data_IF_045568502885
#
_entry.id   IF_045568502885
#
_cell.length_a   1.000
_cell.length_b   1.000
_cell.length_c   1.000
_cell.angle_alpha   90.00
_cell.angle_beta   90.00
_cell.angle_gamma   90.00
#
_symmetry.space_group_name_H-M   'P 1'
#
loop_
_entity.id
_entity.type
_entity.pdbx_description
1 polymer ?
#
# COMPACT_ATOMS: atom_id res chain seq x y z
N UNK A 1 -20.98 -0.52 -9.75
CA UNK A 1 -20.98 -1.48 -10.04
C UNK A 1 -19.50 -1.99 -10.00
N UNK A 2 -19.64 -3.33 -9.57
CA UNK A 2 -18.05 -4.17 -9.67
C UNK A 2 -16.76 -4.21 -10.22
N UNK A 3 -16.63 -3.20 -11.13
CA UNK A 3 -15.89 -3.25 -11.77
C UNK A 3 -14.51 -2.53 -11.91
N UNK A 4 -13.79 -2.79 -11.22
CA UNK A 4 -12.00 -2.32 -10.89
C UNK A 4 -11.58 -2.51 -9.85
N UNK A 5 -11.51 -3.46 -8.93
CA UNK A 5 -11.35 -4.21 -7.69
C UNK A 5 -9.82 -5.24 -8.66
N UNK A 6 -8.85 -4.47 -8.74
CA UNK A 6 -8.39 -5.96 -9.30
C UNK A 6 -8.56 -6.88 -8.08
N UNK A 7 -8.96 -8.64 -8.81
CA UNK A 7 -8.82 -9.66 -7.48
C UNK A 7 -7.34 -9.70 -6.80
N UNK A 8 -7.60 -9.84 -5.23
CA UNK A 8 -6.26 -9.60 -4.43
C UNK A 8 -5.35 -10.35 -5.30
N UNK A 9 -5.63 -11.60 -5.85
CA UNK A 9 -4.22 -12.28 -6.45
C UNK A 9 -3.74 -11.45 -7.79
N UNK A 10 -4.26 -10.78 -8.25
CA UNK A 10 -3.87 -10.33 -9.70
C UNK A 10 -3.31 -9.37 -9.19
N UNK A 11 -3.47 -8.37 -7.83
CA UNK A 11 -2.75 -7.07 -7.91
C UNK A 11 -1.39 -7.97 -7.35
N UNK A 12 -1.66 -8.69 -6.42
CA UNK A 12 -0.59 -9.44 -5.81
C UNK A 12 0.88 -9.71 -6.86
N UNK A 13 0.20 -10.18 -7.79
CA UNK A 13 1.04 -10.56 -9.24
C UNK A 13 1.49 -9.67 -10.05
N UNK A 14 0.89 -8.24 -9.95
CA UNK A 14 1.08 -7.46 -10.92
C UNK A 14 2.26 -6.30 -9.87
N UNK A 15 2.33 -6.43 -8.01
CA UNK A 15 3.12 -5.91 -7.29
C UNK A 15 4.57 -6.69 -7.44
N UNK A 16 4.36 -7.94 -7.38
CA UNK A 16 5.60 -8.75 -7.99
C UNK A 16 6.16 -8.32 -8.72
N UNK A 17 5.60 -8.14 -10.32
CA UNK A 17 6.13 -7.76 -11.60
C UNK A 17 6.73 -6.30 -11.32
N UNK A 18 6.46 -5.42 -10.39
CA UNK A 18 7.00 -3.99 -10.20
C UNK A 18 8.04 -4.13 -9.15
N UNK A 19 8.38 -5.53 -8.81
CA UNK A 19 9.35 -5.63 -7.51
C UNK A 19 9.07 -4.36 -5.93
N UNK A 20 7.65 -4.64 -5.79
CA UNK A 20 6.84 -3.89 -4.67
C UNK A 20 6.64 -4.57 -3.55
N UNK A 21 5.96 -6.46 -3.98
CA UNK A 21 5.98 -6.62 -2.78
C UNK A 21 7.26 -8.16 -2.78
N UNK A 22 7.24 -8.95 -2.15
CA UNK A 22 7.54 -10.08 -2.26
C UNK A 22 7.51 -11.03 -3.89
N UNK A 23 8.40 -12.36 -4.51
CA UNK A 23 8.00 -12.86 -5.26
C UNK A 23 6.98 -13.94 -5.51
N UNK A 24 5.91 -13.22 -6.05
CA UNK A 24 4.90 -14.60 -6.03
C UNK A 24 4.79 -15.77 -7.20
N UNK A 25 4.59 -16.78 -6.26
CA UNK A 25 5.07 -18.33 -7.37
C UNK A 25 3.56 -18.79 -7.82
N UNK A 26 2.49 -17.97 -6.85
CA UNK A 26 0.92 -18.76 -7.53
C UNK A 26 0.06 -18.45 -6.67
N UNK A 27 -1.15 -18.77 -7.34
CA UNK A 27 -2.10 -18.34 -6.05
C UNK A 27 -2.64 -19.67 -6.39
N UNK A 28 -4.02 -20.13 -5.33
CA UNK A 28 -5.18 -20.92 -5.66
C UNK A 28 -6.09 -21.32 -4.37
N UNK A 29 -7.04 -22.20 -5.04
CA UNK A 29 -7.93 -23.03 -3.90
C UNK A 29 -7.42 -23.84 -3.15
N UNK A 30 -6.98 -23.93 -1.85
CA UNK A 30 -6.51 -24.91 -1.03
C UNK A 30 -7.91 -25.44 -0.12
N UNK A 31 -8.06 -26.75 -0.13
CA UNK A 31 -8.86 -27.25 1.08
C UNK A 31 -8.61 -27.66 2.23
N UNK A 32 -8.47 -27.32 3.26
CA UNK A 32 -7.99 -27.91 4.81
C UNK A 32 -9.08 -29.08 4.98
N UNK A 33 -8.19 -30.19 5.35
CA UNK A 33 -8.83 -31.81 5.12
C UNK A 33 -8.34 -31.66 7.10
N UNK A 34 -8.31 -31.12 7.62
CA UNK A 34 -7.79 -31.17 9.38
C UNK A 34 -8.11 -29.80 9.99
N UNK A 35 -9.06 -29.77 10.97
CA UNK A 35 -9.42 -28.72 11.87
C UNK A 35 -10.55 -27.89 11.22
N UNK A 36 -11.21 -28.29 10.11
CA UNK A 36 -12.34 -27.48 9.58
C UNK A 36 -12.01 -27.72 7.86
N UNK A 37 -13.50 -28.18 7.22
CA UNK A 37 -13.68 -28.22 6.20
C UNK A 37 -13.71 -27.09 5.45
N UNK A 38 -12.64 -26.33 5.28
CA UNK A 38 -12.39 -24.59 4.95
C UNK A 38 -11.70 -24.91 3.35
N UNK A 39 -12.51 -24.52 2.58
CA UNK A 39 -12.44 -24.09 1.15
C UNK A 39 -11.68 -22.49 0.65
N UNK A 40 -10.21 -21.75 0.87
CA UNK A 40 -10.26 -20.32 1.09
C UNK A 40 -8.95 -20.95 -0.38
N UNK A 41 -8.64 -19.58 -0.62
CA UNK A 41 -7.57 -18.89 -1.69
C UNK A 41 -6.87 -18.85 -0.98
N UNK A 42 -5.33 -19.36 -1.55
CA UNK A 42 -3.99 -19.24 -0.67
C UNK A 42 -3.45 -18.16 -1.95
N UNK A 43 -2.78 -17.44 -1.34
CA UNK A 43 -1.56 -17.40 -2.28
C UNK A 43 -0.12 -17.77 -1.84
N UNK A 44 0.70 -18.54 -2.45
CA UNK A 44 2.27 -18.78 -2.63
C UNK A 44 2.98 -17.57 -2.46
N UNK A 45 3.86 -16.82 -1.77
CA UNK A 45 4.82 -16.07 -1.95
C UNK A 45 6.14 -15.87 -1.13
N UNK A 46 7.04 -15.54 -1.84
CA UNK A 46 8.54 -15.74 -0.80
C UNK A 46 8.05 -15.29 0.75
N UNK A 47 9.52 -15.72 1.48
CA UNK A 47 9.55 -15.43 2.58
C UNK A 47 9.88 -14.24 2.91
N UNK A 48 9.37 -13.12 3.65
CA UNK A 48 9.64 -11.89 3.56
C UNK A 48 10.17 -11.57 5.40
N UNK A 49 11.22 -11.17 5.61
CA UNK A 49 11.32 -10.59 7.08
C UNK A 49 10.86 -9.08 7.24
N UNK A 50 9.94 -9.17 8.87
CA UNK A 50 9.58 -7.89 9.10
C UNK A 50 10.75 -6.73 8.98
N UNK A 51 10.55 -5.61 9.40
CA UNK A 51 11.40 -4.39 9.70
C UNK A 51 10.81 -4.32 11.23
N UNK A 52 11.60 -4.38 11.79
CA UNK A 52 11.28 -3.88 13.34
C UNK A 52 11.25 -3.35 14.08
N UNK A 53 12.21 -1.89 13.13
CA UNK A 53 11.98 -0.99 13.89
C UNK A 53 12.00 0.00 12.38
N UNK A 54 11.52 1.43 12.87
CA UNK A 54 11.22 2.60 11.72
C UNK A 54 12.49 3.10 11.94
N UNK A 55 13.86 2.84 12.71
CA UNK A 55 15.31 3.19 12.37
C UNK A 55 15.87 2.48 11.24
N UNK A 56 15.58 1.31 11.15
CA UNK A 56 15.92 0.56 10.04
C UNK A 56 15.67 0.82 8.49
N UNK A 57 14.21 1.71 8.25
CA UNK A 57 13.99 2.40 7.45
C UNK A 57 14.90 3.03 6.68
N UNK A 58 15.31 3.21 5.16
CA UNK A 58 15.60 3.81 4.15
C UNK A 58 14.09 4.64 3.83
N UNK A 59 14.66 6.00 3.44
CA UNK A 59 13.75 6.77 3.55
C UNK A 59 13.24 6.91 1.72
N UNK A 60 14.65 6.96 1.33
CA UNK A 60 14.50 6.98 -0.04
C UNK A 60 14.13 5.79 -1.02
N UNK A 61 14.64 4.65 -0.04
CA UNK A 61 13.94 3.16 -0.84
C UNK A 61 12.36 3.21 -0.02
N UNK A 62 11.92 3.42 0.84
CA UNK A 62 10.29 3.64 1.31
C UNK A 62 9.95 4.29 0.09
N UNK A 63 10.29 5.33 -0.74
CA UNK A 63 9.83 6.20 -1.63
C UNK A 63 9.80 5.99 -3.20
N UNK A 64 10.75 4.84 -3.26
CA UNK A 64 10.54 4.17 -4.59
C UNK A 64 9.82 3.15 -4.56
N UNK A 65 9.37 1.94 -3.30
CA UNK A 65 8.53 1.25 -3.73
C UNK A 65 7.15 1.74 -3.29
N UNK A 66 6.92 3.13 -2.56
CA UNK A 66 5.37 3.47 -2.65
C UNK A 66 5.17 4.06 -3.77
N UNK A 67 6.11 4.22 -4.49
CA UNK A 67 5.74 5.38 -5.79
C UNK A 67 5.42 4.56 -6.98
N UNK A 68 6.23 2.88 -6.94
CA UNK A 68 6.02 2.20 -7.88
C UNK A 68 4.47 1.59 -7.62
N UNK A 69 4.26 1.40 -6.03
CA UNK A 69 2.98 0.54 -5.67
C UNK A 69 1.73 1.91 -6.65
N UNK A 70 2.04 3.18 -6.55
CA UNK A 70 0.86 4.09 -6.78
C UNK A 70 0.59 4.45 -8.50
N UNK A 71 1.90 3.72 -9.32
CA UNK A 71 1.03 3.43 -10.37
C UNK A 71 0.25 2.20 -11.04
N UNK A 72 -0.54 1.65 -9.64
CA UNK A 72 -1.06 0.30 -9.58
C UNK A 72 -2.33 0.94 -9.01
N UNK A 73 -2.02 1.10 -7.47
CA UNK A 73 -3.25 1.55 -6.48
C UNK A 73 -3.08 2.20 -5.41
N UNK A 74 -4.01 2.68 -4.35
CA UNK A 74 -3.54 3.23 -3.17
C UNK A 74 -3.26 1.94 -2.33
N UNK A 75 -2.25 1.79 -1.35
CA UNK A 75 -2.24 1.11 -0.33
C UNK A 75 -3.62 0.89 0.86
N UNK A 76 -4.16 1.93 1.21
CA UNK A 76 -4.90 2.45 2.19
C UNK A 76 -4.55 1.68 3.41
N UNK A 77 -3.59 1.04 3.49
CA UNK A 77 -3.05 0.21 4.95
C UNK A 77 -1.50 0.28 5.41
N UNK A 78 -1.05 1.33 4.81
CA UNK A 78 0.49 1.45 4.86
C UNK A 78 1.02 2.08 6.39
N UNK A 79 1.55 0.95 7.05
CA UNK A 79 1.85 0.75 8.41
C UNK A 79 3.38 0.11 8.20
N UNK A 80 4.28 0.59 9.83
CA UNK A 80 5.62 -0.91 10.06
C UNK A 80 5.56 -1.60 9.52
N UNK A 81 4.18 -2.29 10.49
CA UNK A 81 3.73 -3.85 10.54
C UNK A 81 4.00 -4.23 8.85
N UNK A 82 3.14 -3.91 7.61
CA UNK A 82 2.96 -3.97 6.68
C UNK A 82 4.70 -3.62 5.62
N UNK A 83 5.83 -2.87 5.89
CA UNK A 83 7.48 -2.98 5.21
C UNK A 83 8.09 -4.11 5.89
N UNK A 84 8.23 -4.57 4.98
CA UNK A 84 9.15 -5.62 5.11
C UNK A 84 10.32 -5.38 4.31
N UNK A 85 11.26 -6.74 4.81
CA UNK A 85 12.71 -7.12 3.66
C UNK A 85 12.84 -8.46 3.11
N UNK A 86 13.37 -8.46 1.96
CA UNK A 86 13.84 -9.28 1.30
C UNK A 86 14.90 -9.80 1.78
N UNK A 87 14.58 -11.22 2.15
CA UNK A 87 15.77 -12.32 3.34
C UNK A 87 17.21 -11.72 2.29
N UNK A 88 16.92 -11.90 0.51
CA UNK A 88 17.78 -11.91 -0.05
C UNK A 88 18.92 -10.82 -0.50
N UNK A 89 18.57 -9.71 -1.02
CA UNK A 89 19.14 -8.73 -0.86
C UNK A 89 18.68 -7.15 -0.56
N UNK A 90 17.75 -7.54 0.75
CA UNK A 90 17.58 -6.98 1.49
C UNK A 90 16.95 -5.76 1.36
N UNK A 91 16.25 -5.86 0.28
CA UNK A 91 15.25 -4.68 -0.72
C UNK A 91 13.59 -4.75 0.11
N UNK A 92 13.79 -3.71 0.45
CA UNK A 92 12.34 -3.08 1.02
C UNK A 92 10.96 -3.87 0.06
N UNK A 93 9.99 -4.64 0.79
CA UNK A 93 8.94 -4.78 -0.04
C UNK A 93 7.92 -4.61 1.00
N UNK A 94 6.42 -4.46 0.08
CA UNK A 94 5.14 -3.86 0.93
C UNK A 94 4.34 -5.52 0.97
N UNK A 95 3.52 -5.53 2.12
CA UNK A 95 2.65 -6.76 2.06
C UNK A 95 1.03 -6.18 2.36
N UNK A 96 0.19 -6.92 2.61
CA UNK A 96 -1.19 -6.52 3.57
C UNK A 96 -1.68 -5.93 2.15
N UNK A 97 -2.02 -6.74 1.29
CA UNK A 97 -2.80 -5.28 0.35
C UNK A 97 -4.84 -5.56 0.20
N UNK A 98 -5.23 -6.12 1.25
CA UNK A 98 -6.36 -6.00 1.48
C UNK A 98 -7.33 -4.89 1.25
N UNK A 99 -7.07 -3.92 1.38
CA UNK A 99 -7.71 -2.80 1.52
C UNK A 99 -6.79 -1.93 0.12
N UNK A 100 -6.58 -2.37 -1.07
CA UNK A 100 -6.23 -1.38 -2.24
C UNK A 100 -7.20 -1.47 -3.04
N UNK A 101 -6.89 -0.19 -3.64
CA UNK A 101 -7.86 0.29 -5.04
C UNK A 101 -7.09 0.90 -5.14
N UNK A 102 -7.31 1.31 -7.11
CA UNK A 102 -6.84 2.19 -8.46
C UNK A 102 -7.33 3.38 -7.90
N UNK A 103 -9.02 3.18 -7.46
CA UNK A 103 -9.82 4.65 -7.31
C UNK A 103 -9.98 5.27 -6.17
N UNK A 104 -10.33 4.18 -4.99
CA UNK A 104 -11.03 4.66 -3.85
C UNK A 104 -9.63 4.98 -2.73
N UNK A 105 -9.97 5.89 -2.05
CA UNK A 105 -9.52 5.66 -0.72
C UNK A 105 -10.78 4.60 -0.06
N UNK A 106 -9.87 4.17 1.09
CA UNK A 106 -10.36 3.09 1.94
C UNK A 106 -10.03 3.23 3.84
N UNK A 107 -10.96 3.63 3.96
CA UNK A 107 -10.61 4.05 5.69
C UNK A 107 -11.33 3.51 6.61
N UNK A 108 -10.34 2.31 7.02
CA UNK A 108 -10.70 1.50 8.34
C UNK A 108 -11.45 2.00 9.20
N UNK A 109 -12.87 2.37 9.90
CA UNK A 109 -13.32 3.25 10.75
C UNK A 109 -13.62 1.92 11.74
N UNK A 110 -13.93 0.86 11.45
CA UNK A 110 -14.25 -0.94 12.44
C UNK A 110 -13.91 -1.97 11.85
N UNK A 111 -13.81 -2.65 12.27
CA UNK A 111 -13.61 -4.46 12.05
C UNK A 111 -15.17 -4.33 10.70
N UNK A 112 -15.95 -4.61 10.82
CA UNK A 112 -17.01 -4.46 9.76
C UNK A 112 -17.43 -3.31 9.14
N UNK A 113 -16.80 -2.14 9.07
CA UNK A 113 -16.92 -0.68 8.83
C UNK A 113 -15.85 -0.18 7.93
N UNK A 114 -16.20 0.21 6.67
CA UNK A 114 -14.97 1.13 6.06
C UNK A 114 -15.89 2.16 5.54
N UNK A 115 -15.05 3.52 5.34
CA UNK A 115 -15.40 4.59 4.90
C UNK A 115 -14.73 4.72 3.41
N UNK A 116 -15.33 4.57 2.32
CA UNK A 116 -14.91 4.23 1.06
C UNK A 116 -15.21 5.90 0.10
N UNK A 117 -14.34 6.63 -0.32
CA UNK A 117 -13.95 7.70 -1.09
C UNK A 117 -13.53 7.24 -2.73
N UNK A 118 -14.51 7.47 -3.76
CA UNK A 118 -13.68 7.21 -4.96
C UNK A 118 -13.82 8.27 -5.66
N UNK A 119 -12.27 8.44 -5.52
CA UNK A 119 -11.14 9.62 -6.38
C UNK A 119 -12.03 9.87 -7.76
N UNK A 120 -12.09 9.47 -8.09
CA UNK A 120 -12.99 9.59 -9.64
C UNK A 120 -14.10 10.52 -10.34
N UNK A 121 -14.78 9.71 -9.11
CA UNK A 121 -16.16 10.76 -8.90
C UNK A 121 -16.01 12.26 -8.48
N UNK A 122 -15.51 11.90 -6.88
CA UNK A 122 -14.98 13.26 -6.21
C UNK A 122 -13.89 14.27 -6.86
N UNK A 123 -13.12 13.63 -7.32
CA UNK A 123 -11.76 14.64 -8.25
C UNK A 123 -11.76 14.63 -9.04
N UNK A 124 -11.83 15.98 -10.41
CA UNK A 124 -12.13 15.91 -12.00
C UNK A 124 -11.16 15.43 -12.28
N UNK A 125 -9.71 15.95 -12.13
CA UNK A 125 -8.24 15.29 -12.26
C UNK A 125 -7.60 14.50 -11.72
N UNK A 126 -8.29 13.47 -10.88
CA UNK A 126 -7.76 12.21 -10.32
C UNK A 126 -6.70 11.38 -11.33
N UNK A 127 -7.62 11.09 -13.00
CA UNK A 127 -6.70 10.36 -13.66
C UNK A 127 -5.67 10.94 -14.21
N UNK A 128 -4.88 11.88 -14.28
CA UNK A 128 -4.00 12.74 -14.26
C UNK A 128 -3.13 12.93 -13.35
N UNK A 129 -3.38 13.05 -12.10
CA UNK A 129 -2.60 13.09 -11.22
C UNK A 129 -2.77 11.52 -10.27
N UNK A 130 -3.21 10.42 -10.56
CA UNK A 130 -3.42 9.40 -9.91
C UNK A 130 -2.51 8.86 -8.71
N UNK A 131 -1.11 9.16 -9.72
CA UNK A 131 0.17 8.16 -9.45
C UNK A 131 0.52 9.33 -7.91
N UNK A 132 0.78 10.35 -8.24
CA UNK A 132 1.30 11.67 -7.14
C UNK A 132 0.54 11.55 -5.72
N UNK A 133 -1.11 11.46 -5.95
CA UNK A 133 -2.31 11.37 -5.18
C UNK A 133 -2.05 10.47 -4.28
N UNK A 134 -2.11 8.81 -4.72
CA UNK A 134 -2.12 7.90 -4.63
C UNK A 134 -0.46 7.84 -3.34
N UNK A 135 0.61 8.15 -3.96
CA UNK A 135 1.65 8.05 -3.12
C UNK A 135 1.53 8.96 -2.03
N UNK A 136 0.83 10.32 -2.07
CA UNK A 136 0.78 11.33 -0.88
C UNK A 136 0.04 10.85 0.17
N UNK A 137 -1.35 9.88 -0.58
CA UNK A 137 -2.22 9.17 1.16
C UNK A 137 -1.51 8.22 1.39
N UNK A 138 -0.78 7.66 1.02
CA UNK A 138 0.21 6.67 1.73
C UNK A 138 0.95 7.09 2.26
N UNK A 139 1.59 7.77 1.57
CA UNK A 139 2.59 9.11 2.80
C UNK A 139 1.90 8.77 4.10
N UNK A 140 1.16 9.78 3.72
CA UNK A 140 0.03 10.47 4.70
C UNK A 140 -0.68 9.93 6.39
N UNK A 141 -1.04 8.77 5.46
CA UNK A 141 -1.53 7.61 6.75
C UNK A 141 -0.53 7.10 7.12
N UNK A 142 0.74 6.90 6.36
CA UNK A 142 2.08 6.09 7.28
C UNK A 142 2.19 7.50 8.29
N UNK A 143 2.58 8.34 7.93
CA UNK A 143 2.67 9.19 8.59
C UNK A 143 1.90 9.36 9.99
N UNK A 144 1.15 8.75 9.81
CA UNK A 144 -0.21 9.12 10.94
C UNK A 144 0.56 7.52 12.28
N UNK A 145 1.06 6.67 11.70
CA UNK A 145 1.44 5.50 11.98
C UNK A 145 2.46 5.43 13.02
N UNK A 146 3.19 7.00 13.07
CA UNK A 146 4.50 7.34 13.58
C UNK A 146 4.31 8.47 14.96
N UNK A 147 4.84 8.17 15.71
CA UNK A 147 4.64 8.84 17.04
C UNK A 147 5.59 10.36 16.31
N UNK A 148 5.42 11.46 16.68
CA UNK A 148 5.88 12.93 16.12
C UNK A 148 7.09 13.17 16.99
N UNK A 149 7.38 12.45 18.08
CA UNK A 149 8.99 12.08 18.25
C UNK A 149 9.93 11.04 18.01
N UNK A 150 9.23 10.39 16.93
CA UNK A 150 9.97 9.66 15.70
C UNK A 150 10.71 10.62 14.68
N UNK A 151 12.51 10.61 14.43
CA UNK A 151 12.99 11.26 13.49
C UNK A 151 12.24 11.14 12.18
N UNK A 152 11.56 9.85 12.02
CA UNK A 152 11.21 9.50 10.73
C UNK A 152 9.59 10.45 10.57
N UNK A 153 8.85 10.72 11.42
CA UNK A 153 7.80 11.35 11.31
C UNK A 153 8.11 12.66 10.67
N UNK A 154 9.24 13.39 11.54
CA UNK A 154 9.31 14.64 10.81
C UNK A 154 10.05 14.81 9.88
N UNK A 155 10.31 13.56 9.07
CA UNK A 155 11.26 13.47 7.27
C UNK A 155 9.74 12.93 6.65
N UNK A 156 9.21 12.53 7.36
CA UNK A 156 7.88 11.86 6.34
C UNK A 156 6.98 13.35 6.23
N UNK A 157 6.69 13.78 7.45
CA UNK A 157 6.15 15.17 7.22
C UNK A 157 7.00 16.19 6.47
N UNK A 158 8.04 16.28 6.37
CA UNK A 158 9.12 17.49 5.62
C UNK A 158 8.83 17.22 4.11
N UNK A 159 8.79 15.61 3.66
CA UNK A 159 8.49 15.36 2.47
C UNK A 159 6.90 15.44 2.17
N UNK A 160 5.97 15.09 3.30
CA UNK A 160 4.58 15.91 2.70
C UNK A 160 3.73 16.95 2.35
N UNK A 161 5.17 18.03 3.23
CA UNK A 161 4.85 19.24 2.87
C UNK A 161 5.76 19.39 1.39
N UNK A 162 6.68 19.18 0.98
CA UNK A 162 7.45 19.39 0.16
C UNK A 162 6.36 18.80 -1.41
N UNK A 163 5.76 17.75 -1.40
CA UNK A 163 5.01 16.91 -1.93
C UNK A 163 3.14 17.84 -2.00
N UNK A 164 3.42 18.11 -0.82
CA UNK A 164 1.89 19.17 -0.89
C UNK A 164 1.75 20.55 -1.70
N UNK A 165 3.21 21.26 -1.73
CA UNK A 165 3.27 22.13 -2.84
C UNK A 165 3.21 21.29 -3.90
N UNK A 166 3.81 20.74 -4.38
CA UNK A 166 3.59 19.93 -5.63
C UNK A 166 1.94 19.85 -6.42
N UNK A 167 0.92 19.28 -4.59
CA UNK A 167 0.00 18.76 -5.46
C UNK A 167 -1.12 20.07 -4.93
N UNK A 168 -0.67 21.43 -4.85
CA UNK A 168 -1.55 22.78 -4.19
C UNK A 168 -2.68 22.76 -5.88
N UNK A 169 -1.98 22.49 -6.95
CA UNK A 169 -3.19 23.03 -8.43
C UNK A 169 -4.48 21.58 -8.35
N UNK A 170 -3.92 20.74 -7.41
CA UNK A 170 -5.12 19.68 -7.37
C UNK A 170 -5.82 20.23 -6.19
N UNK A 171 -5.79 20.98 -5.27
CA UNK A 171 -6.75 21.07 -4.15
C UNK A 171 -7.42 22.98 -4.34
N UNK A 172 -6.65 23.59 -5.33
CA UNK A 172 -7.14 25.04 -5.42
C UNK A 172 -7.95 25.21 -6.84
N UNK A 173 -8.19 24.36 -7.60
CA UNK A 173 -8.92 24.52 -8.79
C UNK A 173 -9.39 25.42 -9.03
#
# INVERSE_FOLDING_TARGET
>A
TEAMQLRFPEMMMKADELGVTGRVYGYGWCRQHMGGRDRSMCLVQEKLVPVESIMQLDEEELFEVVSKLSLLTFHNDLKLDNIMRDPHDGSLKLIDFDLVSPDCIVIPVTAAQNIIINCREEFPHFPEYAVEFRAYYDYFTFSLTLSGASKLYGVVFDRLIALGKSLKPFLEG
#
